data_IF_766477671057
#
_entry.id   IF_766477671057
#
_cell.length_a   1.000
_cell.length_b   1.000
_cell.length_c   1.000
_cell.angle_alpha   90.00
_cell.angle_beta   90.00
_cell.angle_gamma   90.00
#
_symmetry.space_group_name_H-M   'P 1'
#
loop_
_entity.id
_entity.type
_entity.pdbx_description
1 polymer ?
#
# COMPACT_ATOMS: atom_id res chain seq x y z
N UNK A 1 70.78 -5.26 6.43
CA UNK A 1 69.14 -4.72 5.85
C UNK A 1 68.37 -4.20 7.10
N UNK A 2 68.58 -3.49 7.83
CA UNK A 2 67.39 -1.99 7.96
C UNK A 2 67.13 -2.20 9.50
N UNK A 3 66.70 -1.92 10.60
CA UNK A 3 67.19 0.01 10.71
C UNK A 3 67.56 0.33 11.87
N UNK A 4 68.57 1.35 11.96
CA UNK A 4 69.00 1.93 13.67
C UNK A 4 68.13 2.85 13.73
N UNK A 5 68.26 3.36 15.56
CA UNK A 5 67.66 4.88 16.38
C UNK A 5 66.31 4.20 16.46
N UNK A 6 65.79 5.24 18.05
CA UNK A 6 66.37 6.16 18.75
C UNK A 6 65.74 6.18 19.75
N UNK A 7 65.94 6.01 21.11
CA UNK A 7 65.47 6.94 22.42
C UNK A 7 66.13 6.49 23.67
N UNK A 8 66.98 7.92 23.41
CA UNK A 8 66.99 8.37 25.52
C UNK A 8 67.95 9.48 24.87
N UNK A 9 67.13 10.69 25.22
CA UNK A 9 66.75 11.40 27.09
C UNK A 9 68.12 12.33 26.40
N UNK A 10 67.99 13.90 26.87
CA UNK A 10 67.88 14.50 27.86
C UNK A 10 67.47 15.74 27.63
N UNK A 11 67.15 17.18 27.77
CA UNK A 11 67.10 17.44 29.48
C UNK A 11 66.45 18.66 29.82
N UNK A 12 65.68 18.65 31.16
CA UNK A 12 65.76 19.87 31.69
C UNK A 12 64.56 20.94 31.89
N UNK A 13 63.64 20.82 33.09
CA UNK A 13 63.05 22.08 33.38
C UNK A 13 61.53 21.46 33.62
N UNK A 14 60.92 21.57 34.55
CA UNK A 14 61.37 21.69 35.88
C UNK A 14 60.29 21.98 37.31
N UNK A 15 59.97 21.67 38.41
CA UNK A 15 58.48 21.45 39.44
C UNK A 15 57.67 21.51 39.33
N UNK A 16 57.54 20.60 40.27
CA UNK A 16 56.19 20.14 41.05
C UNK A 16 55.00 19.12 40.58
N UNK A 17 55.42 17.66 40.72
CA UNK A 17 54.37 16.98 40.68
C UNK A 17 53.28 17.03 42.61
N UNK A 18 52.28 16.79 42.74
CA UNK A 18 51.27 17.07 43.59
C UNK A 18 50.61 18.84 43.21
N UNK A 19 49.53 18.23 42.96
CA UNK A 19 48.27 18.48 43.43
C UNK A 19 47.13 18.19 42.23
N UNK A 20 47.38 17.41 41.73
CA UNK A 20 45.99 16.68 40.15
C UNK A 20 44.98 15.70 40.87
N UNK A 21 44.30 15.92 41.83
CA UNK A 21 43.06 15.55 41.77
C UNK A 21 41.54 16.17 42.29
N UNK A 22 42.19 17.02 42.82
CA UNK A 22 41.11 18.15 43.64
C UNK A 22 40.15 19.29 42.86
N UNK A 23 41.03 19.89 41.81
CA UNK A 23 40.42 20.99 41.16
C UNK A 23 39.07 20.81 39.99
N UNK A 24 38.78 19.68 39.93
CA UNK A 24 37.92 19.38 39.10
C UNK A 24 36.34 19.02 39.25
N UNK A 25 36.35 19.73 40.87
CA UNK A 25 35.40 19.61 41.74
C UNK A 25 34.47 20.94 41.95
N UNK A 26 34.64 21.66 40.85
CA UNK A 26 34.00 23.19 40.40
C UNK A 26 33.26 23.05 39.45
N UNK A 27 33.57 22.44 37.89
CA UNK A 27 33.50 22.84 37.01
C UNK A 27 32.64 22.54 36.15
N UNK A 28 31.39 23.11 36.89
CA UNK A 28 29.90 22.80 35.65
C UNK A 28 29.43 24.11 34.80
N UNK A 29 30.08 24.10 34.00
CA UNK A 29 29.82 25.28 32.82
C UNK A 29 28.44 24.82 32.18
N UNK A 30 27.67 25.31 32.32
CA UNK A 30 26.54 25.58 31.58
C UNK A 30 26.07 26.83 31.19
N UNK A 31 26.71 26.97 30.04
CA UNK A 31 26.20 28.52 29.29
C UNK A 31 24.96 28.20 28.66
N UNK A 32 24.41 29.27 29.51
CA UNK A 32 23.22 29.98 28.97
C UNK A 32 21.88 29.25 28.71
N UNK A 33 20.80 30.13 28.68
CA UNK A 33 19.43 31.21 28.05
C UNK A 33 19.78 32.39 29.07
N UNK A 34 20.16 33.46 28.40
CA UNK A 34 19.87 34.51 28.93
C UNK A 34 18.63 35.15 29.05
N UNK A 35 17.58 34.59 29.44
CA UNK A 35 16.34 35.43 30.13
C UNK A 35 16.80 34.78 31.91
N UNK A 36 16.51 35.87 32.58
CA UNK A 36 16.29 35.56 33.96
C UNK A 36 14.59 35.22 33.95
N UNK A 37 14.68 33.70 34.25
CA UNK A 37 13.22 33.14 34.67
C UNK A 37 12.98 34.23 36.03
N UNK A 38 12.21 34.73 35.24
CA UNK A 38 11.79 35.97 36.25
C UNK A 38 10.65 34.62 37.46
N UNK A 39 11.14 35.38 38.66
CA UNK A 39 11.05 33.98 39.65
C UNK A 39 9.55 34.41 39.96
N UNK A 40 9.29 33.38 39.85
CA UNK A 40 7.05 33.29 39.63
C UNK A 40 7.38 33.52 41.40
N UNK A 41 6.12 34.55 41.67
CA UNK A 41 6.13 35.23 42.99
C UNK A 41 5.46 33.49 43.71
N UNK A 42 5.45 33.68 44.61
CA UNK A 42 4.56 32.38 45.71
C UNK A 42 3.98 32.08 45.16
N UNK A 43 2.78 33.47 45.69
CA UNK A 43 1.54 32.53 45.18
C UNK A 43 0.88 32.06 43.30
N UNK A 44 1.75 32.60 42.72
CA UNK A 44 1.69 32.03 41.55
C UNK A 44 2.75 30.75 41.01
N UNK A 45 3.41 30.81 41.97
CA UNK A 45 3.86 29.27 41.88
C UNK A 45 3.23 28.44 42.23
N UNK A 46 2.48 28.72 43.86
CA UNK A 46 1.51 27.87 44.62
C UNK A 46 0.02 27.30 43.45
N UNK A 47 -0.97 28.79 42.59
CA UNK A 47 -1.79 28.25 41.71
C UNK A 47 -1.05 27.33 40.58
N UNK A 48 -0.10 27.37 39.89
CA UNK A 48 0.57 26.33 39.15
C UNK A 48 0.38 24.95 39.46
N UNK A 49 1.22 24.59 40.96
CA UNK A 49 0.76 23.49 41.11
C UNK A 49 -0.21 23.04 41.90
N UNK A 50 -1.00 23.71 42.35
CA UNK A 50 -2.45 23.90 42.71
C UNK A 50 -3.48 23.41 41.20
N UNK A 51 -3.03 23.80 40.39
CA UNK A 51 -3.66 23.42 38.89
C UNK A 51 -3.46 22.27 38.51
N UNK A 52 -1.75 21.82 38.21
CA UNK A 52 -1.56 20.86 38.07
C UNK A 52 -1.68 19.44 38.77
N UNK A 53 -1.94 19.92 40.23
CA UNK A 53 -2.57 18.99 41.16
C UNK A 53 -3.90 18.51 40.27
N UNK A 54 -4.88 18.98 40.48
CA UNK A 54 -6.39 19.34 39.94
C UNK A 54 -6.21 18.63 38.49
N UNK A 55 -5.34 19.04 37.74
CA UNK A 55 -5.41 18.35 36.55
C UNK A 55 -5.19 17.05 36.06
N UNK A 56 -3.87 16.24 37.51
CA UNK A 56 -3.46 15.32 37.33
C UNK A 56 -4.53 14.11 38.59
N UNK A 57 -5.36 14.99 39.26
CA UNK A 57 -6.19 14.15 40.26
C UNK A 57 -7.48 14.01 39.86
N UNK A 58 -8.12 14.95 38.96
CA UNK A 58 -8.66 14.76 38.09
C UNK A 58 -9.31 13.56 36.90
N UNK A 59 -9.67 12.43 37.85
CA UNK A 59 -10.12 11.40 37.22
C UNK A 59 -11.39 11.12 35.86
N UNK A 60 -11.08 11.21 34.62
CA UNK A 60 -12.08 11.10 33.52
C UNK A 60 -13.24 10.22 34.02
N UNK A 61 -14.42 11.76 33.61
CA UNK A 61 -16.29 10.82 33.80
C UNK A 61 -16.04 9.52 32.85
N UNK A 62 -17.23 8.55 33.37
CA UNK A 62 -17.33 7.63 33.07
C UNK A 62 -17.96 7.96 31.11
N UNK A 63 -18.43 8.87 31.12
CA UNK A 63 -19.00 9.52 29.61
C UNK A 63 -17.54 9.96 28.87
N UNK A 64 -16.66 10.14 29.42
CA UNK A 64 -15.43 10.76 28.70
C UNK A 64 -14.60 9.58 28.23
N UNK A 65 -14.40 8.53 29.17
CA UNK A 65 -13.81 7.27 28.90
C UNK A 65 -14.62 6.02 27.92
N UNK A 66 -16.35 6.55 27.96
CA UNK A 66 -16.67 6.01 26.87
C UNK A 66 -16.32 6.62 25.13
N UNK A 67 -16.12 7.95 25.70
CA UNK A 67 -16.40 9.07 24.13
C UNK A 67 -14.63 8.65 23.71
N UNK A 68 -13.97 7.93 24.80
CA UNK A 68 -12.47 8.00 24.30
C UNK A 68 -12.14 6.41 23.60
N UNK A 69 -12.98 5.21 24.33
CA UNK A 69 -13.38 4.04 23.94
C UNK A 69 -13.81 4.13 22.45
N UNK A 70 -14.83 4.62 22.52
CA UNK A 70 -15.63 4.93 21.01
C UNK A 70 -14.53 5.56 20.07
N UNK A 71 -13.95 6.45 20.05
CA UNK A 71 -13.13 7.49 19.44
C UNK A 71 -11.90 6.09 19.09
N UNK A 72 -11.42 5.18 20.19
CA UNK A 72 -10.63 3.97 19.89
C UNK A 72 -10.75 3.11 18.57
N UNK A 73 -12.31 2.68 19.17
CA UNK A 73 -12.43 1.71 18.12
C UNK A 73 -12.96 2.25 16.84
N UNK A 74 -13.49 3.62 16.29
CA UNK A 74 -13.44 4.02 15.05
C UNK A 74 -12.13 4.14 14.40
N UNK A 75 -11.10 4.32 15.07
CA UNK A 75 -10.12 4.96 14.84
C UNK A 75 -9.20 3.54 14.62
N UNK A 76 -9.51 2.20 15.22
CA UNK A 76 -9.24 0.68 15.00
C UNK A 76 -9.89 0.17 13.93
N UNK A 77 -11.10 1.04 13.62
CA UNK A 77 -11.72 0.20 12.23
C UNK A 77 -11.21 1.05 11.18
N UNK A 78 -11.00 2.28 11.08
CA UNK A 78 -10.58 3.21 9.79
C UNK A 78 -8.96 2.55 9.62
N UNK A 79 -7.98 2.26 10.47
CA UNK A 79 -6.86 1.73 10.15
C UNK A 79 -7.38 -0.01 9.64
N UNK A 80 -7.31 -0.33 8.25
CA UNK A 80 -7.23 -1.12 7.95
C UNK A 80 -5.90 -2.28 8.37
N UNK A 81 -6.33 -3.37 8.73
CA UNK A 81 -5.26 -4.27 9.30
C UNK A 81 -4.41 -4.66 8.17
N UNK A 82 -4.43 -4.72 7.19
CA UNK A 82 -3.92 -5.04 5.78
C UNK A 82 -2.92 -4.10 5.39
N UNK A 83 -3.27 -2.74 5.88
CA UNK A 83 -2.10 -1.68 5.50
C UNK A 83 -0.65 -1.23 6.62
N UNK A 84 -0.97 -1.94 7.14
CA UNK A 84 0.45 -1.24 8.64
C UNK A 84 1.20 -2.14 8.17
N UNK A 85 2.69 -1.72 8.53
CA UNK A 85 3.94 -2.28 7.94
C UNK A 85 4.39 -3.92 8.78
N UNK A 86 3.29 -4.13 9.96
CA UNK A 86 3.76 -5.23 10.49
C UNK A 86 2.98 -6.55 9.51
N UNK A 87 1.87 -6.37 8.89
CA UNK A 87 1.08 -7.06 8.46
C UNK A 87 1.77 -7.48 7.04
N UNK A 88 2.56 -6.30 6.32
CA UNK A 88 3.42 -6.98 4.95
C UNK A 88 4.06 -8.57 4.84
N UNK A 89 4.71 -8.53 6.45
CA UNK A 89 5.19 -9.73 6.47
C UNK A 89 4.48 -10.89 7.27
N UNK A 90 3.38 -10.51 7.62
CA UNK A 90 2.20 -11.45 8.55
C UNK A 90 1.98 -13.06 7.65
N UNK A 91 2.05 -13.59 7.94
CA UNK A 91 1.93 -15.17 7.47
C UNK A 91 0.67 -15.77 7.51
N UNK A 92 -0.16 -14.92 8.18
CA UNK A 92 -1.88 -14.68 7.42
C UNK A 92 -2.00 -13.69 6.15
N UNK A 93 -1.37 -12.72 6.19
CA UNK A 93 -1.82 -11.82 4.75
C UNK A 93 -1.19 -13.28 3.73
N UNK A 94 0.55 -13.83 3.60
CA UNK A 94 0.45 -14.56 3.28
C UNK A 94 -0.25 -16.15 2.62
N UNK A 95 -0.92 -16.24 3.52
CA UNK A 95 -1.74 -17.61 3.46
C UNK A 95 -2.75 -17.07 2.38
N UNK A 96 -3.78 -15.85 2.84
CA UNK A 96 -4.71 -15.43 2.10
C UNK A 96 -4.36 -14.91 0.71
N UNK A 97 -3.00 -14.22 0.71
CA UNK A 97 -2.91 -14.38 -0.92
C UNK A 97 -2.60 -15.72 -1.46
N UNK A 98 -1.90 -16.08 -1.05
CA UNK A 98 -1.77 -17.90 -1.66
C UNK A 98 -3.25 -18.60 -1.81
N UNK A 99 -4.21 -18.15 -0.71
CA UNK A 99 -5.79 -18.33 -0.96
C UNK A 99 -6.57 -17.74 -2.24
N UNK A 100 -5.98 -16.44 -2.95
CA UNK A 100 -6.39 -15.50 -3.89
C UNK A 100 -7.34 -14.88 -3.51
N UNK A 101 -7.31 -14.08 -2.69
CA UNK A 101 -8.52 -13.01 -1.58
C UNK A 101 -8.21 -11.52 -2.35
N UNK A 102 -6.46 -11.96 -2.83
CA UNK A 102 -6.04 -10.33 -3.71
C UNK A 102 -6.53 -10.25 -5.38
N UNK A 103 -7.02 -9.17 -5.67
CA UNK A 103 -7.33 -9.28 -6.90
C UNK A 103 -6.18 -9.48 -7.95
N UNK A 104 -5.11 -9.23 -7.67
CA UNK A 104 -3.53 -9.42 -8.44
C UNK A 104 -3.29 -11.09 -8.19
N UNK A 105 -3.59 -11.48 -7.07
CA UNK A 105 -3.04 -12.98 -6.75
C UNK A 105 -3.70 -13.70 -7.12
N UNK A 106 -5.21 -13.78 -7.30
CA UNK A 106 -5.91 -14.35 -8.64
C UNK A 106 -6.25 -14.52 -10.00
N UNK A 107 -5.31 -13.38 -10.74
CA UNK A 107 -4.92 -12.86 -11.79
C UNK A 107 -3.31 -13.78 -12.03
N UNK A 108 -2.70 -13.71 -11.58
CA UNK A 108 -1.64 -14.56 -11.00
C UNK A 108 -1.94 -15.88 -11.14
N UNK A 109 -2.51 -16.21 -10.64
CA UNK A 109 -3.61 -17.97 -10.27
C UNK A 109 -3.88 -18.64 -11.91
N UNK A 110 -4.27 -17.75 -12.19
CA UNK A 110 -4.96 -17.71 -13.17
C UNK A 110 -4.10 -18.43 -14.41
N UNK A 111 -3.12 -17.47 -14.72
CA UNK A 111 -2.14 -17.10 -15.65
C UNK A 111 -0.93 -18.52 -15.53
N UNK A 112 -1.06 -19.13 -14.29
CA UNK A 112 -0.05 -19.78 -13.63
C UNK A 112 -0.78 -21.21 -14.66
N UNK A 113 -2.13 -21.50 -14.10
CA UNK A 113 -3.18 -22.46 -14.25
C UNK A 113 -3.09 -22.24 -16.17
N UNK A 114 -2.98 -21.74 -16.75
CA UNK A 114 -3.19 -21.43 -17.78
C UNK A 114 -2.03 -21.81 -19.07
N UNK A 115 -0.43 -21.41 -18.20
CA UNK A 115 0.57 -22.14 -18.59
C UNK A 115 0.91 -23.02 -18.33
N UNK A 116 0.53 -24.10 -17.10
CA UNK A 116 0.83 -25.49 -16.57
C UNK A 116 -0.06 -26.47 -17.20
N UNK A 117 -1.56 -25.46 -17.75
CA UNK A 117 -2.04 -26.49 -19.02
C UNK A 117 -1.44 -26.84 -20.57
N UNK A 118 -0.85 -25.27 -20.96
CA UNK A 118 -0.46 -25.69 -22.10
C UNK A 118 1.41 -26.09 -21.76
N UNK A 119 1.76 -26.02 -20.71
CA UNK A 119 3.06 -27.10 -20.69
C UNK A 119 2.54 -28.56 -20.19
N UNK A 120 1.25 -28.83 -19.99
CA UNK A 120 1.21 -30.49 -19.53
C UNK A 120 0.46 -31.03 -21.32
N UNK A 121 -0.09 -29.98 -21.95
CA UNK A 121 -0.47 -30.49 -23.13
C UNK A 121 0.85 -30.53 -24.36
N UNK A 122 2.01 -30.04 -24.18
CA UNK A 122 3.20 -29.97 -24.90
C UNK A 122 3.67 -31.53 -24.42
N UNK A 123 3.37 -32.09 -22.88
CA UNK A 123 4.39 -32.71 -22.57
C UNK A 123 3.17 -34.55 -22.48
N UNK A 124 2.17 -33.91 -22.99
CA UNK A 124 1.05 -35.44 -23.07
C UNK A 124 1.50 -36.69 -24.24
N UNK A 125 2.47 -37.67 -23.58
CA UNK A 125 2.55 -39.19 -24.28
C UNK A 125 1.59 -38.82 -25.63
N UNK A 126 2.04 -38.16 -26.18
CA UNK A 126 1.09 -38.93 -28.10
C UNK A 126 1.52 -40.08 -28.56
N UNK A 127 0.68 -40.64 -28.08
CA UNK A 127 0.80 -42.37 -28.91
C UNK A 127 1.09 -41.79 -30.65
N UNK A 128 2.15 -42.41 -31.23
CA UNK A 128 2.56 -41.82 -32.24
C UNK A 128 2.66 -42.71 -33.23
N UNK A 129 1.59 -43.43 -33.46
CA UNK A 129 1.40 -44.66 -34.20
C UNK A 129 2.08 -44.59 -35.55
N UNK A 130 2.99 -45.87 -35.85
CA UNK A 130 3.87 -45.71 -36.89
C UNK A 130 2.98 -46.11 -38.20
N UNK A 131 2.17 -46.77 -38.23
CA UNK A 131 0.78 -46.95 -39.04
C UNK A 131 0.09 -45.98 -39.18
N UNK A 132 0.15 -44.84 -39.01
CA UNK A 132 -1.36 -44.20 -39.07
C UNK A 132 -0.68 -43.60 -40.59
N UNK A 133 -2.02 -43.70 -41.14
CA UNK A 133 -2.02 -42.82 -42.80
C UNK A 133 -2.49 -41.08 -42.89
N UNK A 134 -2.08 -40.72 -43.46
CA UNK A 134 -2.55 -39.74 -43.78
C UNK A 134 -4.38 -38.95 -43.91
N UNK A 135 -5.05 -39.94 -43.90
CA UNK A 135 -6.53 -39.70 -43.30
C UNK A 135 -6.82 -39.74 -41.89
N UNK A 136 -5.82 -40.53 -41.25
CA UNK A 136 -6.15 -40.88 -40.32
C UNK A 136 -6.25 -39.87 -38.99
N UNK A 137 -4.51 -39.50 -39.67
CA UNK A 137 -4.06 -37.36 -38.94
C UNK A 137 -5.01 -36.65 -39.15
N UNK A 138 -5.88 -36.72 -40.22
CA UNK A 138 -6.26 -35.83 -40.67
C UNK A 138 -7.94 -35.66 -39.50
N UNK A 139 -8.36 -37.14 -39.84
CA UNK A 139 -9.72 -37.12 -38.79
C UNK A 139 -9.27 -36.76 -37.79
N UNK A 140 -8.05 -37.64 -36.80
CA UNK A 140 -7.43 -37.29 -35.67
C UNK A 140 -7.49 -35.56 -35.29
N UNK A 141 -7.61 -34.83 -35.70
CA UNK A 141 -6.95 -33.47 -35.84
C UNK A 141 -5.30 -33.25 -35.86
N UNK A 142 -4.28 -34.45 -35.75
CA UNK A 142 -3.26 -34.18 -35.73
C UNK A 142 -2.28 -33.60 -36.39
N UNK A 143 -2.75 -33.33 -37.83
CA UNK A 143 -2.11 -33.04 -39.37
C UNK A 143 -1.55 -31.18 -39.24
N UNK A 144 -2.28 -30.74 -38.23
CA UNK A 144 -2.22 -29.12 -37.86
C UNK A 144 -2.72 -29.22 -36.44
N UNK A 145 -1.74 -29.40 -35.52
CA UNK A 145 -1.52 -28.94 -34.01
C UNK A 145 -1.48 -27.42 -34.39
N UNK A 146 -2.22 -26.21 -34.90
CA UNK A 146 -2.57 -24.79 -34.73
C UNK A 146 -3.18 -24.90 -33.14
N UNK A 147 -2.58 -25.31 -32.37
CA UNK A 147 -2.54 -24.42 -31.13
C UNK A 147 -2.12 -22.85 -31.45
N UNK A 148 -3.30 -22.37 -31.92
CA UNK A 148 -3.14 -20.79 -31.98
C UNK A 148 -2.66 -20.49 -30.18
N UNK A 149 -1.16 -20.33 -30.55
CA UNK A 149 -0.67 -19.66 -29.27
C UNK A 149 -1.59 -18.43 -28.31
N UNK A 150 -2.61 -18.57 -27.36
CA UNK A 150 -3.37 -17.53 -26.75
C UNK A 150 -2.33 -16.44 -26.77
N UNK A 151 -1.32 -16.01 -27.11
CA UNK A 151 -0.28 -15.25 -26.45
C UNK A 151 -1.31 -13.91 -26.87
N UNK A 152 -1.45 -13.89 -27.53
CA UNK A 152 -2.31 -12.36 -28.55
C UNK A 152 -3.66 -12.09 -28.15
N UNK A 153 -3.96 -12.48 -26.79
CA UNK A 153 -4.97 -11.80 -26.14
C UNK A 153 -4.52 -11.41 -24.97
N UNK A 154 -3.28 -11.36 -24.43
CA UNK A 154 -2.96 -10.86 -23.06
C UNK A 154 -2.03 -9.37 -23.96
N UNK A 155 -2.41 -8.76 -24.95
CA UNK A 155 -2.44 -7.52 -25.21
C UNK A 155 -3.05 -7.12 -24.22
N UNK A 156 -2.59 -6.71 -22.92
CA UNK A 156 -3.10 -5.58 -21.87
C UNK A 156 -3.54 -4.06 -22.57
N UNK A 157 -4.48 -4.03 -22.75
CA UNK A 157 -4.93 -3.07 -23.12
C UNK A 157 -5.06 -1.99 -22.18
N UNK A 158 -4.06 -1.01 -22.03
CA UNK A 158 -3.68 0.08 -21.40
C UNK A 158 -5.39 0.60 -21.36
N UNK A 159 -5.64 1.13 -22.30
CA UNK A 159 -6.87 1.91 -22.14
C UNK A 159 -8.17 1.51 -21.23
N UNK A 160 -8.67 0.35 -21.57
CA UNK A 160 -9.15 -0.72 -20.62
C UNK A 160 -9.20 -0.41 -19.28
N UNK A 161 -7.97 -0.75 -18.72
CA UNK A 161 -7.26 -0.59 -17.39
C UNK A 161 -7.64 0.83 -16.82
N UNK A 162 -6.79 1.78 -17.55
CA UNK A 162 -7.29 3.10 -17.72
C UNK A 162 -9.00 3.43 -17.26
N UNK A 163 -9.57 3.24 -18.07
CA UNK A 163 -11.12 2.68 -17.77
C UNK A 163 -11.17 2.33 -16.44
N UNK A 164 -11.10 0.59 -16.52
CA UNK A 164 -11.42 0.32 -14.99
C UNK A 164 -10.54 1.09 -13.58
N UNK A 165 -10.10 1.80 -13.86
CA UNK A 165 -9.21 2.63 -12.83
C UNK A 165 -10.13 3.83 -12.25
N UNK A 166 -11.32 4.17 -12.87
CA UNK A 166 -11.79 5.31 -13.00
C UNK A 166 -12.82 4.86 -12.02
N UNK A 167 -13.73 5.81 -10.96
CA UNK A 167 -14.36 6.06 -10.16
C UNK A 167 -15.50 5.49 -11.03
N UNK A 168 -16.61 4.27 -10.02
CA UNK A 168 -17.56 3.51 -10.59
C UNK A 168 -18.49 4.40 -11.38
N UNK A 169 -18.67 5.89 -10.59
CA UNK A 169 -19.87 6.92 -11.33
C UNK A 169 -19.07 7.61 -12.67
N UNK A 170 -18.03 7.70 -12.73
CA UNK A 170 -17.61 7.85 -13.91
C UNK A 170 -17.21 6.98 -15.10
N UNK A 171 -17.49 5.99 -14.93
CA UNK A 171 -17.00 4.70 -16.08
C UNK A 171 -18.62 5.02 -16.15
N UNK A 172 -19.46 5.06 -15.57
CA UNK A 172 -21.31 5.02 -15.59
C UNK A 172 -21.54 5.83 -17.07
N UNK A 173 -20.68 6.95 -16.64
CA UNK A 173 -21.05 8.22 -17.55
C UNK A 173 -20.76 7.95 -18.59
N UNK A 174 -19.09 7.37 -18.61
CA UNK A 174 -18.32 7.11 -20.57
C UNK A 174 -19.04 6.13 -21.52
N UNK A 175 -19.67 5.25 -20.22
CA UNK A 175 -20.78 3.87 -21.12
C UNK A 175 -21.50 4.28 -21.73
N UNK A 176 -22.42 5.32 -20.93
CA UNK A 176 -23.85 6.21 -21.30
C UNK A 176 -23.78 6.82 -22.75
N UNK A 177 -22.52 7.90 -22.41
CA UNK A 177 -22.38 8.60 -23.38
C UNK A 177 -21.91 7.75 -24.81
N UNK A 178 -20.74 6.59 -24.87
CA UNK A 178 -21.15 5.68 -25.92
C UNK A 178 -22.04 5.16 -26.38
N UNK A 179 -23.33 4.83 -25.36
CA UNK A 179 -24.38 3.74 -25.76
C UNK A 179 -24.91 4.77 -26.75
N UNK A 180 -25.19 6.49 -26.05
CA UNK A 180 -26.38 7.82 -27.07
C UNK A 180 -25.71 7.91 -28.11
N UNK A 181 -24.20 7.67 -28.53
CA UNK A 181 -23.76 8.65 -29.53
C UNK A 181 -23.59 7.26 -30.53
N UNK A 182 -23.18 6.02 -30.41
CA UNK A 182 -23.01 4.42 -30.96
C UNK A 182 -24.28 3.96 -31.47
N UNK A 183 -25.27 3.78 -30.35
CA UNK A 183 -26.47 3.30 -30.51
C UNK A 183 -27.85 3.66 -30.46
N UNK A 184 -27.84 5.26 -30.06
CA UNK A 184 -28.29 5.81 -29.91
C UNK A 184 -29.63 5.29 -28.82
N UNK A 185 -28.98 4.78 -27.96
CA UNK A 185 -29.54 3.93 -26.24
C UNK A 185 -29.52 4.94 -25.39
N UNK A 186 -30.51 5.11 -24.97
CA UNK A 186 -31.02 5.63 -23.23
C UNK A 186 -30.69 4.54 -22.31
N UNK A 187 -29.56 4.48 -21.58
CA UNK A 187 -29.33 3.01 -20.09
C UNK A 187 -30.88 3.42 -19.80
N UNK A 188 -30.92 4.71 -18.93
CA UNK A 188 -32.04 4.72 -17.94
C UNK A 188 -33.54 4.97 -18.54
N UNK A 189 -33.82 5.05 -19.86
CA UNK A 189 -34.81 5.41 -20.21
C UNK A 189 -35.31 3.84 -20.63
N UNK A 190 -33.78 2.67 -20.89
CA UNK A 190 -34.17 1.66 -21.61
C UNK A 190 -34.76 1.48 -23.01
N UNK A 191 -34.39 2.64 -24.13
CA UNK A 191 -35.25 2.48 -25.53
C UNK A 191 -33.92 2.73 -26.32
N UNK A 192 -33.82 2.39 -27.73
CA UNK A 192 -33.26 2.58 -28.69
C UNK A 192 -33.85 3.90 -29.45
N UNK A 193 -33.66 4.67 -29.42
CA UNK A 193 -33.97 5.59 -30.38
C UNK A 193 -33.68 6.01 -31.88
N UNK A 194 -34.70 5.99 -32.89
CA UNK A 194 -34.29 5.89 -34.46
C UNK A 194 -32.92 7.22 -34.46
N UNK A 195 -33.56 8.46 -33.99
CA UNK A 195 -32.33 9.24 -34.52
C UNK A 195 -31.34 9.72 -33.21
N UNK A 196 -30.17 10.38 -33.94
CA UNK A 196 -29.08 10.74 -33.37
C UNK A 196 -29.75 12.07 -32.21
N UNK A 197 -31.00 12.45 -32.81
CA UNK A 197 -30.57 13.78 -31.42
C UNK A 197 -32.15 13.59 -30.37
N UNK A 198 -31.90 11.72 -30.29
CA UNK A 198 -32.87 11.25 -29.42
C UNK A 198 -33.81 12.05 -28.58
N UNK A 199 -34.54 12.91 -29.38
CA UNK A 199 -35.94 13.33 -29.23
C UNK A 199 -36.95 13.09 -28.30
N UNK A 200 -37.03 13.17 -26.85
CA UNK A 200 -37.66 12.93 -26.09
C UNK A 200 -37.17 12.04 -25.03
N UNK A 201 -35.77 12.21 -24.77
CA UNK A 201 -34.79 11.37 -23.84
C UNK A 201 -35.12 13.21 -22.86
N UNK A 202 -35.34 12.66 -21.16
CA UNK A 202 -35.26 13.92 -20.30
C UNK A 202 -33.86 14.28 -20.18
N UNK A 203 -32.63 13.67 -19.80
CA UNK A 203 -31.31 14.24 -19.76
C UNK A 203 -30.04 13.03 -20.19
N UNK A 204 -29.20 13.49 -19.34
CA UNK A 204 -27.87 12.40 -19.57
C UNK A 204 -27.62 12.18 -18.10
N UNK A 205 -27.97 12.16 -17.37
CA UNK A 205 -27.88 11.71 -15.43
C UNK A 205 -29.22 10.65 -15.10
N UNK A 206 -28.95 10.12 -14.25
CA UNK A 206 -29.77 9.12 -13.27
C UNK A 206 -30.61 10.22 -12.38
N UNK A 207 -30.84 11.05 -12.32
CA UNK A 207 -31.56 12.58 -11.71
C UNK A 207 -32.39 12.63 -12.37
N UNK A 208 -32.48 13.25 -13.80
CA UNK A 208 -33.17 13.60 -15.06
C UNK A 208 -33.86 12.62 -15.35
N UNK A 209 -34.11 11.10 -15.23
CA UNK A 209 -35.25 10.08 -15.60
C UNK A 209 -35.69 9.47 -14.16
N UNK A 210 -35.78 10.26 -12.91
CA UNK A 210 -36.60 9.75 -12.02
C UNK A 210 -38.37 10.04 -12.43
#
# INVERSE_FOLDING_TARGET
MTEDESKNAESSNGAAQEEDDEDDYMNMIIAEPSKPREKETYTQRRQRIQRESEARSRTKSKAEVAAEEAAERENALSKSMLEAPSSANSKGLKMMAKMGISSTTRRKRDRRMRYDLQQSLSRLPTYDDEDEDKDDKRALGKDRIQHTIVEDLEEEDPELDAFTLLEPAERLQKLVEHLRSEYNYCFFCKYTYPDDSMDGCPGLMEEDHD
#
